data_IF_282032685345
#
_entry.id   IF_282032685345
#
_cell.length_a   1.000
_cell.length_b   1.000
_cell.length_c   1.000
_cell.angle_alpha   90.00
_cell.angle_beta   90.00
_cell.angle_gamma   90.00
#
_symmetry.space_group_name_H-M   'P 1'
#
loop_
_entity.id
_entity.type
_entity.pdbx_description
1 polymer ?
#
# COMPACT_ATOMS: atom_id res chain seq x y z
N UNK A 1 6.28 -16.34 1.15
CA UNK A 1 4.86 -15.66 1.94
C UNK A 1 4.98 -15.32 3.14
N UNK A 2 4.51 -14.45 3.55
CA UNK A 2 4.69 -13.87 5.17
C UNK A 2 3.18 -14.06 5.78
N UNK A 3 3.42 -14.60 6.75
CA UNK A 3 1.54 -14.35 7.43
C UNK A 3 1.09 -12.49 7.61
N UNK A 4 -0.54 -12.88 7.32
CA UNK A 4 -0.84 -11.30 7.51
C UNK A 4 -0.76 -10.81 8.77
N UNK A 5 -0.44 -10.66 9.95
CA UNK A 5 -0.04 -10.18 10.76
C UNK A 5 1.76 -9.90 11.04
N UNK A 6 1.96 -10.29 10.26
CA UNK A 6 3.89 -9.87 10.29
C UNK A 6 4.10 -9.17 9.41
N UNK A 7 4.68 -7.74 9.68
CA UNK A 7 5.12 -6.57 9.11
C UNK A 7 5.61 -6.67 7.58
N UNK A 8 6.41 -7.79 7.86
CA UNK A 8 7.75 -8.10 6.62
C UNK A 8 6.76 -8.14 5.21
N UNK A 9 5.42 -8.64 5.85
CA UNK A 9 3.94 -8.60 4.18
C UNK A 9 4.21 -7.75 3.77
N UNK A 10 3.50 -6.38 4.50
CA UNK A 10 4.19 -5.33 3.87
C UNK A 10 4.68 -4.74 3.02
N UNK A 11 6.25 -4.73 3.42
CA UNK A 11 6.86 -5.09 2.28
C UNK A 11 7.27 -5.47 1.55
N UNK A 12 6.85 -6.65 1.67
CA UNK A 12 6.56 -7.88 0.22
C UNK A 12 5.56 -7.93 -0.42
N UNK A 13 4.55 -6.95 -0.19
CA UNK A 13 3.20 -7.12 -0.79
C UNK A 13 3.85 -5.60 -2.01
N UNK A 14 4.41 -4.70 -1.33
CA UNK A 14 5.21 -3.39 -2.34
C UNK A 14 5.88 -3.69 -3.66
N UNK A 15 6.87 -5.11 -3.19
CA UNK A 15 7.97 -5.50 -4.25
C UNK A 15 7.24 -6.48 -5.10
N UNK A 16 6.39 -7.17 -4.66
CA UNK A 16 5.37 -7.64 -5.42
C UNK A 16 4.86 -7.06 -6.47
N UNK A 17 3.98 -6.03 -6.05
CA UNK A 17 2.88 -4.95 -7.28
C UNK A 17 4.39 -4.35 -7.96
N UNK A 18 5.26 -3.88 -7.41
CA UNK A 18 6.49 -2.87 -8.30
C UNK A 18 7.25 -3.56 -9.22
N UNK A 19 6.83 -5.08 -8.85
CA UNK A 19 7.63 -6.40 -10.05
C UNK A 19 6.85 -6.45 -10.76
N UNK A 20 5.21 -6.28 -10.25
CA UNK A 20 4.46 -6.68 -11.48
C UNK A 20 4.00 -8.08 -11.21
N UNK A 21 4.27 -8.84 -10.21
CA UNK A 21 3.94 -10.04 -9.65
C UNK A 21 1.81 -9.99 -9.52
N UNK A 22 1.61 -9.08 -8.59
CA UNK A 22 0.61 -8.37 -8.63
C UNK A 22 -0.46 -7.23 -9.07
N UNK A 23 -1.51 -7.21 -9.10
CA UNK A 23 -2.06 -6.12 -9.75
C UNK A 23 -2.35 -5.25 -8.57
N UNK A 24 -3.43 -3.71 -9.18
CA UNK A 24 -3.79 -2.69 -8.43
C UNK A 24 -5.00 -3.50 -6.97
N UNK A 25 -6.46 -4.05 -7.50
CA UNK A 25 -6.93 -4.60 -6.57
C UNK A 25 -6.51 -5.91 -5.97
N UNK A 26 -5.26 -6.90 -6.22
CA UNK A 26 -5.03 -7.79 -5.26
C UNK A 26 -3.98 -7.14 -4.53
N UNK A 27 -3.21 -6.09 -5.05
CA UNK A 27 -2.38 -5.53 -3.88
C UNK A 27 -3.34 -4.31 -3.24
N UNK A 28 -4.40 -3.84 -3.27
CA UNK A 28 -5.14 -3.06 -2.31
C UNK A 28 -5.79 -4.38 -1.26
N UNK A 29 -6.10 -5.27 -2.11
CA UNK A 29 -7.16 -6.29 -1.13
C UNK A 29 -6.26 -6.77 -0.38
N UNK A 30 -4.90 -7.21 -0.40
CA UNK A 30 -4.07 -8.02 0.73
C UNK A 30 -3.04 -6.87 1.62
N UNK A 31 -3.03 -5.60 0.57
CA UNK A 31 -2.47 -4.48 1.96
C UNK A 31 -3.50 -4.02 3.13
N UNK A 32 -4.92 -4.22 2.30
CA UNK A 32 -5.77 -3.84 3.71
C UNK A 32 -6.26 -5.40 4.79
N UNK A 33 -5.80 -6.31 4.18
CA UNK A 33 -6.24 -7.43 5.27
C UNK A 33 -4.94 -8.02 5.89
N UNK A 34 -3.53 -6.81 5.74
CA UNK A 34 -2.50 -7.32 6.52
C UNK A 34 -2.27 -5.81 7.27
N UNK A 35 -2.09 -4.56 7.33
CA UNK A 35 -2.44 -3.00 7.69
C UNK A 35 -3.39 -2.97 8.80
N UNK A 36 -4.38 -3.08 7.49
CA UNK A 36 -5.63 -2.15 8.07
C UNK A 36 -6.39 -3.34 9.10
N UNK A 37 -6.16 -4.83 9.20
CA UNK A 37 -6.78 -5.46 10.00
C UNK A 37 -5.72 -6.72 11.15
N UNK A 38 -4.45 -6.36 11.07
CA UNK A 38 -3.56 -7.86 11.13
C UNK A 38 -2.39 -7.59 11.75
N UNK A 39 -2.25 -6.85 11.22
CA UNK A 39 -0.65 -5.83 11.52
C UNK A 39 -1.19 -4.91 12.83
N UNK A 40 -0.18 -5.98 14.05
CA UNK A 40 -0.39 -4.91 15.30
C UNK A 40 0.69 -3.59 14.91
N UNK A 41 0.19 -2.24 15.24
CA UNK A 41 0.92 -1.48 15.41
C UNK A 41 1.98 -0.84 16.33
N UNK A 42 1.70 -1.86 17.06
CA UNK A 42 2.94 -1.09 18.58
C UNK A 42 4.36 -1.94 17.54
N UNK A 43 4.10 -2.91 16.73
CA UNK A 43 5.57 -3.50 16.24
C UNK A 43 6.04 -2.32 14.93
N UNK A 44 5.46 -1.28 14.22
CA UNK A 44 5.65 -0.39 13.89
C UNK A 44 6.48 0.22 14.00
N UNK A 45 7.56 0.99 12.97
CA UNK A 45 8.43 2.18 13.73
C UNK A 45 7.41 3.56 13.21
N UNK A 46 7.81 4.85 13.98
CA UNK A 46 6.69 6.15 13.62
C UNK A 46 6.75 6.38 11.73
N UNK A 47 7.98 6.40 11.43
CA UNK A 47 8.01 6.27 10.34
C UNK A 47 7.10 4.98 9.48
N UNK A 48 6.92 3.89 9.53
CA UNK A 48 6.37 2.92 9.31
C UNK A 48 4.78 3.36 9.24
N UNK A 49 4.43 3.80 10.74
CA UNK A 49 2.97 4.43 10.91
C UNK A 49 2.82 5.29 10.03
N UNK A 50 3.86 6.06 10.04
CA UNK A 50 2.73 7.48 9.17
C UNK A 50 3.49 7.35 7.57
N UNK A 51 3.72 6.22 6.74
CA UNK A 51 3.80 5.42 5.43
C UNK A 51 2.58 4.89 5.46
N UNK A 52 2.85 3.73 6.02
CA UNK A 52 1.72 3.04 6.00
C UNK A 52 0.35 3.29 5.93
N UNK A 53 -0.13 4.65 6.97
CA UNK A 53 -1.51 5.31 6.62
C UNK A 53 -1.56 5.94 5.72
N UNK A 54 -0.53 6.68 5.20
CA UNK A 54 -0.76 7.20 3.68
C UNK A 54 -1.29 6.45 3.02
N UNK A 55 -0.37 5.43 2.47
CA UNK A 55 -0.38 4.25 1.54
C UNK A 55 -1.90 3.50 1.86
N UNK A 56 -2.29 3.41 2.96
CA UNK A 56 -3.82 2.93 3.43
C UNK A 56 -5.10 3.99 2.83
N UNK A 57 -4.84 5.12 3.05
CA UNK A 57 -5.58 5.90 2.61
C UNK A 57 -5.87 6.34 1.24
N UNK A 58 -4.60 5.65 0.08
CA UNK A 58 -4.51 5.72 -1.16
C UNK A 58 -5.61 4.51 -1.57
N UNK A 59 -4.75 3.24 -0.95
CA UNK A 59 -5.40 1.74 -1.70
C UNK A 59 -6.97 1.41 -1.35
N UNK A 60 -7.56 1.90 0.16
CA UNK A 60 -8.89 1.96 0.76
C UNK A 60 -9.87 2.64 -0.66
N UNK A 61 -8.85 3.76 -1.80
CA UNK A 61 -9.89 4.32 -2.07
C UNK A 61 -9.83 3.97 -4.04
N UNK A 62 -8.58 3.18 -4.48
CA UNK A 62 -8.92 2.64 -5.47
C UNK A 62 -9.75 2.10 -6.09
N UNK A 63 -10.27 2.69 -7.06
CA UNK A 63 -10.90 1.88 -8.10
C UNK A 63 -10.42 1.44 -9.40
N UNK A 64 -10.80 0.53 -10.24
CA UNK A 64 -9.78 0.20 -11.90
C UNK A 64 -11.00 0.71 -12.77
N UNK A 65 -12.31 1.36 -12.14
CA UNK A 65 -13.07 1.57 -13.43
C UNK A 65 -13.07 3.56 -13.31
N UNK A 66 -13.23 3.29 -14.83
CA UNK A 66 -12.92 5.25 -15.21
C UNK A 66 -14.25 5.68 -14.96
N UNK A 67 -15.40 4.84 -14.88
CA UNK A 67 -16.46 5.79 -14.61
C UNK A 67 -16.28 5.84 -13.36
N UNK A 68 -16.13 5.19 -12.26
CA UNK A 68 -15.68 6.36 -10.99
C UNK A 68 -15.34 6.74 -10.86
N UNK A 69 -14.14 7.32 -11.01
CA UNK A 69 -13.32 8.60 -11.82
C UNK A 69 -13.84 9.61 -12.31
N UNK A 70 -14.80 9.03 -13.40
CA UNK A 70 -15.57 10.58 -14.29
C UNK A 70 -17.18 10.80 -13.17
N UNK A 71 -17.53 10.23 -12.17
CA UNK A 71 -18.47 10.51 -11.15
C UNK A 71 -18.20 11.73 -10.26
N UNK A 72 -16.92 10.71 -9.73
CA UNK A 72 -16.53 11.88 -8.46
C UNK A 72 -14.65 11.34 -8.44
N UNK A 73 -14.12 12.48 -9.48
CA UNK A 73 -12.26 12.52 -10.21
C UNK A 73 -11.58 12.71 -8.55
N UNK A 74 -12.32 12.89 -7.43
CA UNK A 74 -11.73 13.59 -5.57
C UNK A 74 -11.90 11.97 -4.96
N UNK A 75 -13.22 11.41 -5.34
CA UNK A 75 -13.08 10.25 -4.46
C UNK A 75 -12.45 9.05 -4.74
N UNK A 76 -11.47 8.62 -6.08
CA UNK A 76 -11.27 7.49 -5.96
C UNK A 76 -9.89 7.76 -6.60
N UNK A 77 -8.45 6.86 -6.03
CA UNK A 77 -7.52 6.94 -6.59
C UNK A 77 -7.05 6.06 -7.85
N UNK A 78 -6.54 6.44 -8.70
CA UNK A 78 -5.99 5.91 -9.70
C UNK A 78 -5.13 4.72 -9.63
N UNK A 79 -4.63 4.10 -10.66
CA UNK A 79 -3.98 3.10 -10.82
C UNK A 79 -2.53 3.78 -10.94
N UNK A 80 -1.89 5.18 -11.46
CA UNK A 80 -0.86 5.91 -11.72
C UNK A 80 -0.62 6.79 -10.30
N UNK A 81 -1.72 6.98 -9.28
CA UNK A 81 -1.81 7.39 -7.82
C UNK A 81 -1.78 6.25 -7.35
N UNK A 82 -1.93 4.86 -6.84
CA UNK A 82 -1.63 4.18 -6.10
C UNK A 82 -0.21 3.72 -6.32
N UNK A 83 0.03 3.13 -7.38
CA UNK A 83 1.48 3.33 -7.94
C UNK A 83 2.83 4.70 -7.54
N UNK A 84 2.55 5.80 -7.64
CA UNK A 84 2.92 6.88 -6.93
C UNK A 84 3.31 6.36 -5.86
N UNK A 85 1.93 6.45 -4.65
CA UNK A 85 2.09 6.43 -3.83
C UNK A 85 3.28 5.14 -3.03
N UNK A 86 2.91 3.91 -3.94
CA UNK A 86 4.11 2.46 -3.63
C UNK A 86 5.00 3.34 -3.63
N UNK A 87 5.69 3.49 -4.75
CA UNK A 87 7.26 3.92 -4.67
C UNK A 87 7.65 5.52 -3.69
N UNK A 88 7.18 6.17 -3.35
CA UNK A 88 7.11 7.36 -2.10
C UNK A 88 7.15 6.67 -1.27
N UNK A 89 6.49 5.32 -0.43
CA UNK A 89 6.38 5.28 0.81
C UNK A 89 7.41 4.22 0.60
N UNK A 90 7.86 2.75 -0.58
CA UNK A 90 9.16 2.41 -1.02
C UNK A 90 10.52 3.32 -0.50
N UNK A 91 10.52 4.21 -1.08
CA UNK A 91 11.48 5.44 -1.11
C UNK A 91 12.19 5.79 0.55
N UNK A 92 10.85 6.03 1.05
CA UNK A 92 10.55 6.88 2.64
C UNK A 92 11.15 5.41 3.54
N UNK A 93 10.87 4.46 3.07
CA UNK A 93 11.39 3.00 4.18
C UNK A 93 12.34 2.75 3.56
N UNK A 94 13.02 2.86 2.60
CA UNK A 94 14.60 2.20 2.09
C UNK A 94 15.43 3.71 2.73
N UNK A 95 15.34 4.92 2.90
CA UNK A 95 16.34 5.53 3.19
C UNK A 95 16.85 5.86 4.56
N UNK A 96 16.40 4.69 5.44
CA UNK A 96 16.60 4.41 6.99
C UNK A 96 16.85 2.99 6.91
N UNK A 97 17.13 2.56 5.98
CA UNK A 97 17.80 0.84 6.14
C UNK A 97 18.60 0.73 4.96
N UNK A 98 20.03 1.87 4.71
CA UNK A 98 21.08 1.88 4.11
C UNK A 98 21.58 0.30 4.04
N UNK A 99 21.41 -0.91 3.27
CA UNK A 99 22.59 -1.70 3.88
C UNK A 99 23.70 -1.27 3.67
#
# INVERSE_FOLDING_TARGET
MYDKNDKRRLYWLIDQYLSGKINEPVFCNEFYYSYDLEVNNDILTDMEKVAFAELSKVSSRFSQYEEDHKLNPSAFSTAEELRRKIIEVKGKLQYQNPL
#
